data_IF_180125685988
#
_entry.id   IF_180125685988
#
_cell.length_a   1.000
_cell.length_b   1.000
_cell.length_c   1.000
_cell.angle_alpha   90.00
_cell.angle_beta   90.00
_cell.angle_gamma   90.00
#
_symmetry.space_group_name_H-M   'P 1'
#
loop_
_entity.id
_entity.type
_entity.pdbx_description
1 polymer ?
#
# COMPACT_ATOMS: atom_id res chain seq x y z
N UNK A 1 -4.27 -28.57 11.80
CA UNK A 1 -2.88 -28.23 11.48
C UNK A 1 -3.61 -27.25 10.48
N UNK A 2 -3.36 -26.30 10.48
CA UNK A 2 -2.30 -24.98 11.18
C UNK A 2 -3.22 -23.81 11.50
N UNK A 3 -3.32 -23.25 12.65
CA UNK A 3 -3.65 -22.23 13.05
C UNK A 3 -3.08 -21.47 13.95
N UNK A 4 -2.00 -22.26 14.55
CA UNK A 4 -1.13 -21.66 15.34
C UNK A 4 0.62 -20.69 15.19
N UNK A 5 -0.06 -20.04 13.99
CA UNK A 5 1.38 -19.01 13.99
C UNK A 5 1.27 -17.31 14.36
N UNK A 6 -0.05 -17.17 14.05
CA UNK A 6 -0.80 -15.79 14.49
C UNK A 6 -0.45 -15.53 15.89
N UNK A 7 -0.12 -16.03 16.74
CA UNK A 7 -0.10 -15.21 18.64
C UNK A 7 1.31 -15.61 18.96
N UNK A 8 2.53 -16.08 18.75
CA UNK A 8 3.36 -16.39 19.41
C UNK A 8 4.72 -15.19 19.90
N UNK A 9 3.90 -14.19 18.77
CA UNK A 9 5.29 -13.63 18.21
C UNK A 9 5.69 -11.63 19.53
N UNK A 10 4.55 -11.86 19.82
CA UNK A 10 4.56 -10.42 20.17
C UNK A 10 5.60 -10.21 21.20
N UNK A 11 6.89 -10.52 21.73
CA UNK A 11 8.17 -10.43 22.34
C UNK A 11 9.51 -10.39 21.48
N UNK A 12 9.52 -10.21 19.93
CA UNK A 12 11.15 -10.33 19.35
C UNK A 12 10.61 -9.98 18.04
N UNK A 13 9.27 -8.83 17.90
CA UNK A 13 8.66 -8.75 16.59
C UNK A 13 8.97 -6.94 16.22
N UNK A 14 10.25 -6.62 15.52
CA UNK A 14 10.05 -5.60 14.53
C UNK A 14 8.65 -5.11 13.55
N UNK A 15 7.98 -4.11 14.34
CA UNK A 15 6.52 -3.44 14.18
C UNK A 15 6.25 -3.60 13.03
N UNK A 16 5.14 -4.29 12.17
CA UNK A 16 4.26 -4.33 10.83
C UNK A 16 2.88 -3.35 10.94
N UNK A 17 3.37 -2.43 9.88
CA UNK A 17 2.09 -1.56 9.67
C UNK A 17 1.37 -1.92 8.00
N UNK A 18 0.14 -2.21 7.94
CA UNK A 18 -0.16 -2.95 6.91
C UNK A 18 -0.99 -1.37 5.89
N UNK A 19 -1.12 -0.77 5.16
CA UNK A 19 -1.62 -0.01 4.05
C UNK A 19 -2.18 -0.56 3.23
N UNK A 20 -3.68 -0.06 3.12
CA UNK A 20 -4.72 -0.69 1.73
C UNK A 20 -4.73 0.82 1.25
N UNK A 21 -4.18 0.44 -0.15
CA UNK A 21 -4.49 1.89 -1.15
C UNK A 21 -5.27 1.24 -2.08
N UNK A 22 -6.37 2.28 -2.26
CA UNK A 22 -7.23 1.65 -2.81
C UNK A 22 -7.67 3.46 -3.82
N UNK A 23 -9.15 3.12 -4.57
CA UNK A 23 -9.56 4.27 -5.53
C UNK A 23 -9.76 3.90 -6.83
N UNK A 24 -10.72 4.46 -7.39
CA UNK A 24 -11.52 3.84 -8.60
C UNK A 24 -10.04 4.03 -10.01
N UNK A 25 -10.14 3.34 -10.85
CA UNK A 25 -9.27 3.73 -12.30
C UNK A 25 -9.09 4.83 -12.52
N UNK A 26 -7.44 4.82 -12.97
CA UNK A 26 -6.90 6.12 -13.29
C UNK A 26 -6.99 7.19 -11.86
N UNK A 27 -7.49 7.06 -10.25
CA UNK A 27 -7.02 7.58 -9.71
C UNK A 27 -5.78 8.43 -9.32
N UNK A 28 -4.56 7.76 -9.90
CA UNK A 28 -3.54 7.65 -9.52
C UNK A 28 -2.76 6.95 -8.24
N UNK A 29 -3.41 5.82 -7.91
CA UNK A 29 -3.00 5.47 -6.43
C UNK A 29 -1.38 4.64 -6.71
N UNK A 30 -1.31 4.79 -8.25
CA UNK A 30 0.49 4.11 -8.85
C UNK A 30 1.47 4.96 -8.33
N UNK A 31 1.02 5.95 -8.89
CA UNK A 31 1.96 7.66 -8.87
C UNK A 31 2.15 7.99 -7.53
N UNK A 32 0.60 7.69 -6.68
CA UNK A 32 0.63 7.95 -5.17
C UNK A 32 1.64 7.26 -4.43
N UNK A 33 1.29 6.06 -4.58
CA UNK A 33 2.65 4.93 -3.86
C UNK A 33 4.17 4.79 -4.09
N UNK A 34 4.07 5.42 -5.34
CA UNK A 34 5.62 5.69 -6.03
C UNK A 34 6.41 6.64 -4.97
N UNK A 35 5.70 7.81 -5.21
CA UNK A 35 6.49 8.87 -5.04
C UNK A 35 6.35 9.01 -3.29
N UNK A 36 5.35 8.39 -2.87
CA UNK A 36 5.01 8.30 -1.22
C UNK A 36 6.27 7.16 -0.92
N UNK A 37 6.54 5.95 -1.55
CA UNK A 37 8.24 5.24 -1.08
C UNK A 37 9.00 5.87 -1.80
N UNK A 38 9.39 6.56 -2.74
CA UNK A 38 10.67 6.81 -3.17
C UNK A 38 10.79 8.16 -2.20
N UNK A 39 9.67 9.10 -1.42
CA UNK A 39 10.27 9.78 -0.40
C UNK A 39 10.76 9.94 1.06
N UNK A 40 10.04 8.15 0.66
CA UNK A 40 10.77 7.48 2.54
C UNK A 40 12.13 6.96 2.11
N UNK A 41 12.71 6.29 0.70
CA UNK A 41 13.95 6.20 0.43
C UNK A 41 14.51 7.45 0.63
N UNK A 42 14.28 8.28 0.30
CA UNK A 42 15.20 9.75 0.18
C UNK A 42 14.58 10.50 1.75
N UNK A 43 15.26 9.76 2.76
CA UNK A 43 15.21 10.08 4.15
C UNK A 43 14.92 11.79 4.54
N UNK A 44 15.05 12.62 3.49
CA UNK A 44 15.43 14.54 3.27
C UNK A 44 14.10 15.15 2.89
N UNK A 45 13.34 14.57 2.19
CA UNK A 45 11.90 15.15 1.64
C UNK A 45 10.31 14.99 2.66
N UNK A 46 10.55 14.31 3.79
CA UNK A 46 9.50 14.43 4.16
C UNK A 46 9.41 15.17 6.02
N UNK A 47 9.29 16.96 5.85
CA UNK A 47 9.31 17.11 6.99
C UNK A 47 8.04 17.21 7.84
N UNK A 48 7.00 16.87 7.53
CA UNK A 48 5.90 16.46 7.99
C UNK A 48 5.88 15.22 8.75
N UNK A 49 6.78 14.70 8.49
CA UNK A 49 6.98 12.92 9.46
C UNK A 49 7.81 13.36 9.95
N UNK A 50 7.51 13.48 11.51
CA UNK A 50 8.33 14.07 12.26
C UNK A 50 10.15 13.44 13.04
N UNK A 51 9.61 11.99 12.53
CA UNK A 51 10.74 10.82 12.63
C UNK A 51 11.74 10.96 11.34
N UNK A 52 11.25 11.70 10.31
CA UNK A 52 12.50 12.06 9.10
C UNK A 52 12.71 13.39 9.65
N UNK A 53 11.71 14.66 10.12
CA UNK A 53 12.16 16.18 10.34
C UNK A 53 12.83 16.16 11.28
N UNK A 54 12.90 14.85 12.63
CA UNK A 54 13.93 14.91 13.69
C UNK A 54 15.62 14.22 13.06
N UNK A 55 15.55 14.26 12.20
CA UNK A 55 16.38 13.14 11.59
C UNK A 55 16.43 11.95 11.88
N UNK A 56 15.77 10.90 12.57
CA UNK A 56 15.44 9.77 13.58
C UNK A 56 15.69 8.14 12.39
N UNK A 57 15.54 8.30 11.30
CA UNK A 57 14.89 7.85 10.15
C UNK A 57 16.71 7.59 9.85
N UNK A 58 17.20 6.68 10.21
CA UNK A 58 18.70 5.89 9.92
C UNK A 58 18.68 5.22 8.60
N UNK A 59 17.98 4.58 8.39
CA UNK A 59 17.50 3.70 6.89
C UNK A 59 16.50 3.66 6.08
N UNK A 60 16.20 3.59 5.24
CA UNK A 60 14.86 3.22 4.37
C UNK A 60 15.33 2.76 3.53
N UNK A 61 14.65 1.34 3.11
CA UNK A 61 15.17 0.39 2.19
C UNK A 61 13.86 -0.94 1.68
N UNK A 62 13.86 -1.07 0.52
CA UNK A 62 12.78 -2.33 0.19
C UNK A 62 13.58 -3.57 0.20
N UNK A 63 12.15 -4.48 1.09
CA UNK A 63 12.24 -5.91 0.81
C UNK A 63 11.70 -6.91 0.02
N UNK A 64 12.30 -7.54 -0.42
CA UNK A 64 11.57 -8.36 -1.42
C UNK A 64 10.34 -9.18 -1.28
N UNK A 65 9.04 -8.87 -1.76
CA UNK A 65 7.71 -10.13 -1.46
C UNK A 65 7.50 -10.56 -0.71
N UNK A 66 6.97 -11.01 0.58
CA UNK A 66 7.06 -12.22 1.52
C UNK A 66 6.36 -13.37 0.97
N UNK A 67 5.22 -12.85 -0.29
CA UNK A 67 4.19 -13.75 -0.87
C UNK A 67 4.33 -13.48 -2.29
N UNK A 68 4.71 -15.29 -2.89
CA UNK A 68 4.92 -15.35 -4.53
C UNK A 68 3.56 -15.33 -4.87
N UNK A 69 2.28 -15.19 -4.18
CA UNK A 69 1.20 -15.39 -4.93
C UNK A 69 0.68 -14.22 -4.94
N UNK A 70 0.60 -13.04 -4.61
CA UNK A 70 0.67 -11.58 -4.89
C UNK A 70 1.76 -11.11 -5.58
N UNK A 71 1.32 -10.55 -6.91
CA UNK A 71 2.64 -9.92 -7.65
C UNK A 71 2.82 -8.68 -6.90
N UNK A 72 4.27 -8.48 -6.84
CA UNK A 72 5.40 -7.56 -6.56
C UNK A 72 4.62 -6.03 -6.68
N UNK A 73 4.61 -5.23 -6.23
CA UNK A 73 4.34 -3.88 -7.11
C UNK A 73 5.76 -3.32 -7.72
N UNK A 74 5.57 -3.04 -8.87
CA UNK A 74 7.18 -2.78 -9.84
C UNK A 74 7.22 -1.31 -9.63
N UNK A 75 7.58 -0.84 -8.64
CA UNK A 75 8.10 0.13 -7.68
C UNK A 75 9.61 1.02 -8.45
N UNK A 76 10.24 0.18 -8.83
CA UNK A 76 11.68 0.48 -9.73
C UNK A 76 10.92 0.85 -11.37
N UNK A 77 9.95 0.22 -12.00
CA UNK A 77 10.04 0.73 -13.34
C UNK A 77 8.44 1.55 -13.33
N UNK A 78 8.16 1.90 -12.31
CA UNK A 78 7.14 3.18 -12.20
C UNK A 78 7.56 4.23 -11.68
N UNK A 79 8.91 4.35 -10.57
CA UNK A 79 9.46 5.38 -10.60
C UNK A 79 10.45 6.18 -11.73
N UNK A 80 11.19 4.95 -12.91
CA UNK A 80 11.90 4.90 -13.97
C UNK A 80 10.88 5.41 -14.80
N UNK A 81 9.65 5.53 -15.40
CA UNK A 81 8.66 6.20 -16.03
C UNK A 81 8.58 7.14 -15.36
N UNK A 82 8.16 8.00 -14.12
CA UNK A 82 8.15 9.17 -13.83
C UNK A 82 9.23 10.03 -14.10
N UNK A 83 10.70 9.38 -13.50
CA UNK A 83 11.67 10.18 -13.94
C UNK A 83 12.69 10.08 -15.00
N UNK A 84 12.03 9.31 -16.20
CA UNK A 84 12.72 9.50 -17.41
C UNK A 84 13.21 10.66 -18.53
N UNK A 85 13.86 10.92 -19.40
CA UNK A 85 13.63 12.13 -20.10
C UNK A 85 12.92 12.70 -20.66
N UNK A 86 11.71 11.58 -21.17
CA UNK A 86 10.48 11.73 -21.18
C UNK A 86 9.16 11.41 -20.92
N UNK A 87 9.34 11.78 -19.29
CA UNK A 87 8.27 11.08 -18.76
C UNK A 87 6.81 11.04 -19.12
N UNK A 88 6.11 9.44 -18.17
CA UNK A 88 5.09 9.13 -18.78
C UNK A 88 4.47 8.48 -17.18
N UNK A 89 3.03 8.68 -17.49
CA UNK A 89 2.10 8.21 -16.31
C UNK A 89 2.52 6.75 -16.33
N UNK A 90 2.51 5.95 -15.07
CA UNK A 90 3.02 4.23 -15.53
C UNK A 90 1.45 4.03 -15.85
N UNK A 91 1.26 2.62 -16.07
CA UNK A 91 0.33 2.07 -16.56
C UNK A 91 -0.66 1.72 -15.45
N UNK A 92 -1.82 1.94 -15.03
CA UNK A 92 -2.74 1.98 -13.80
C UNK A 92 -2.80 0.44 -14.16
N UNK A 93 -2.85 -0.11 -12.36
CA UNK A 93 -2.75 -1.27 -11.99
C UNK A 93 -4.14 -2.25 -11.52
N UNK A 94 -3.92 -3.27 -13.01
CA UNK A 94 -5.59 -3.78 -13.46
C UNK A 94 -5.84 -5.23 -12.47
N UNK A 95 -4.47 -5.38 -11.36
CA UNK A 95 -4.71 -6.72 -10.67
C UNK A 95 -4.04 -5.85 -8.74
N UNK A 96 -4.10 -6.54 -7.74
CA UNK A 96 -3.50 -6.49 -6.80
C UNK A 96 -2.14 -6.72 -6.97
N UNK A 97 -1.38 -5.83 -6.13
CA UNK A 97 -0.11 -5.99 -5.93
C UNK A 97 0.41 -5.10 -4.82
N UNK A 98 1.76 -5.88 -4.13
CA UNK A 98 2.04 -5.28 -2.98
C UNK A 98 3.76 -4.98 -2.56
N UNK A 99 4.10 -4.31 -1.97
CA UNK A 99 5.24 -3.86 -1.53
C UNK A 99 5.81 -4.03 0.21
N UNK A 100 6.84 -3.86 0.39
CA UNK A 100 6.64 -4.17 1.72
C UNK A 100 8.66 -3.14 1.59
N UNK A 101 8.42 -2.55 2.35
CA UNK A 101 9.51 -1.06 2.73
C UNK A 101 9.64 -1.12 4.46
N UNK A 102 11.08 -1.17 4.15
CA UNK A 102 11.74 -1.31 6.03
C UNK A 102 12.39 -0.02 6.44
N UNK A 103 12.19 0.51 7.76
CA UNK A 103 12.20 1.97 8.38
C UNK A 103 13.15 1.27 9.37
N UNK A 104 14.44 1.51 9.48
CA UNK A 104 15.20 1.94 10.53
C UNK A 104 15.08 3.13 11.28
N UNK A 105 14.30 3.12 12.88
CA UNK A 105 14.11 4.09 13.23
C UNK A 105 14.69 4.41 14.59
N UNK A 106 15.48 5.81 14.89
CA UNK A 106 15.92 5.76 16.16
C UNK A 106 14.48 5.90 17.25
N UNK A 107 14.26 5.26 18.39
CA UNK A 107 13.75 6.04 19.44
C UNK A 107 13.73 7.39 19.68
N UNK A 108 12.53 7.60 20.53
CA UNK A 108 12.12 9.63 20.92
C UNK A 108 11.91 9.11 22.40
N UNK A 109 12.68 10.52 22.90
CA UNK A 109 12.03 10.36 24.57
C UNK A 109 13.18 10.29 25.07
N UNK A 110 13.13 10.65 26.60
CA UNK A 110 14.18 11.02 27.70
C UNK A 110 15.10 9.39 27.49
N UNK A 111 14.29 8.68 27.43
CA UNK A 111 14.96 7.31 27.57
C UNK A 111 15.79 6.65 25.79
N UNK A 112 16.04 7.46 24.87
CA UNK A 112 15.89 7.10 23.68
C UNK A 112 18.03 6.53 23.20
N UNK A 113 18.66 6.93 24.68
CA UNK A 113 19.78 6.27 24.86
C UNK A 113 20.01 4.86 25.23
N UNK A 114 18.64 4.01 25.93
CA UNK A 114 18.50 3.00 26.16
C UNK A 114 17.99 1.80 25.25
N UNK A 115 16.90 2.59 24.42
CA UNK A 115 16.51 1.73 23.33
C UNK A 115 17.66 1.45 22.16
N UNK A 116 17.47 0.48 22.01
CA UNK A 116 18.60 0.59 20.40
C UNK A 116 17.54 1.11 19.12
N UNK A 117 17.65 0.95 18.05
CA UNK A 117 17.08 1.65 16.52
C UNK A 117 15.84 0.31 16.89
N UNK A 118 14.99 0.79 16.06
CA UNK A 118 14.19 -0.44 16.24
C UNK A 118 13.40 -0.54 14.40
N UNK A 119 13.35 -1.59 13.80
CA UNK A 119 12.82 -1.50 12.36
C UNK A 119 11.40 -1.94 12.25
N UNK A 120 10.97 -0.46 11.45
CA UNK A 120 9.40 -0.49 11.02
C UNK A 120 9.10 -1.16 9.71
N UNK A 121 8.25 -2.16 9.67
CA UNK A 121 7.97 -2.98 8.09
C UNK A 121 6.56 -2.05 7.48
N UNK A 122 6.58 -1.38 6.60
CA UNK A 122 5.09 -0.72 6.16
C UNK A 122 4.86 -1.99 4.94
N UNK A 123 3.98 -2.32 5.18
CA UNK A 123 3.72 -3.02 3.57
C UNK A 123 1.95 -2.32 3.13
N UNK A 124 2.78 -2.00 1.88
CA UNK A 124 1.58 -1.48 1.51
C UNK A 124 0.80 -2.44 -0.13
N UNK A 125 -0.32 -2.56 -0.12
CA UNK A 125 -1.23 -3.11 -1.15
C UNK A 125 -1.94 -2.35 -1.75
N UNK A 126 -1.53 -2.79 -3.09
CA UNK A 126 -2.35 -1.54 -4.13
C UNK A 126 -3.47 -2.87 -4.47
N UNK A 127 -4.89 -2.42 -4.53
CA UNK A 127 -6.22 -2.80 -5.01
C UNK A 127 -7.09 -2.22 -5.60
N UNK A 128 -7.85 -2.94 -6.93
CA UNK A 128 -8.83 -1.66 -7.77
C UNK A 128 -9.77 -1.59 -6.82
N UNK A 129 -10.24 -0.06 -6.65
CA UNK A 129 -11.43 0.29 -5.80
C UNK A 129 -12.93 -0.07 -6.07
N UNK A 130 -12.95 -0.51 -7.51
CA UNK A 130 -14.19 -1.42 -7.79
C UNK A 130 -14.78 -2.49 -7.14
N UNK A 131 -13.49 -3.45 -6.65
CA UNK A 131 -13.86 -4.14 -5.67
C UNK A 131 -14.63 -4.18 -4.51
N UNK A 132 -14.84 -2.85 -4.52
CA UNK A 132 -15.37 -2.46 -2.86
C UNK A 132 -16.86 -2.33 -3.19
N UNK A 133 -17.06 -2.03 -4.94
CA UNK A 133 -18.20 -1.73 -5.42
C UNK A 133 -19.63 -2.97 -4.83
N UNK A 134 -18.75 -4.21 -4.93
CA UNK A 134 -18.88 -5.72 -4.72
C UNK A 134 -19.74 -5.68 -3.40
N UNK A 135 -19.05 -4.94 -2.48
CA UNK A 135 -19.55 -5.43 -0.86
C UNK A 135 -21.18 -5.31 -0.79
N UNK A 136 -21.58 -4.64 -1.53
CA UNK A 136 -23.39 -4.56 -1.18
C UNK A 136 -24.11 -5.20 -1.43
N UNK A 137 -23.41 -6.24 -2.52
CA UNK A 137 -23.90 -7.41 -2.75
C UNK A 137 -24.25 -8.43 -1.97
N UNK A 138 -23.23 -8.85 -1.18
CA UNK A 138 -22.49 -10.03 -0.18
C UNK A 138 -24.24 -9.75 0.44
N UNK A 139 -24.78 -8.65 0.82
CA UNK A 139 -25.95 -8.75 1.84
C UNK A 139 -27.04 -9.31 1.37
N UNK A 140 -27.29 -9.07 -0.42
CA UNK A 140 -27.83 -9.49 -0.96
C UNK A 140 -28.26 -11.16 -1.50
N UNK A 141 -29.55 -11.52 -1.41
CA UNK A 141 -29.52 -12.81 -1.89
C UNK A 141 -30.09 -12.65 -3.64
N UNK A 142 -29.16 -14.01 -4.23
CA UNK A 142 -29.04 -13.83 -5.84
C UNK A 142 -30.53 -13.22 -6.75
N UNK A 143 -31.87 -13.68 -5.71
CA UNK A 143 -32.87 -13.18 -6.06
C UNK A 143 -33.67 -12.17 -6.52
N UNK A 144 -32.64 -11.03 -6.25
CA UNK A 144 -33.21 -9.29 -6.20
C UNK A 144 -32.54 -8.77 -6.92
N UNK A 145 -31.90 -9.15 -7.97
CA UNK A 145 -31.47 -8.19 -9.01
C UNK A 145 -32.45 -8.61 -10.48
N UNK A 146 -33.17 -7.59 -10.38
CA UNK A 146 -34.07 -7.20 -11.28
C UNK A 146 -33.05 -6.71 -12.58
N UNK A 147 -33.01 -6.88 -14.10
CA UNK A 147 -32.15 -5.96 -14.80
C UNK A 147 -33.32 -4.87 -14.81
N UNK A 148 -32.71 -3.55 -15.19
CA UNK A 148 -33.10 -2.52 -15.92
C UNK A 148 -33.85 -3.02 -17.45
N UNK A 149 -35.44 -3.55 -17.32
CA UNK A 149 -35.85 -3.32 -18.23
C UNK A 149 -36.03 -2.10 -19.10
N UNK A 150 -35.44 -1.76 -20.00
CA UNK A 150 -35.62 -0.50 -20.45
C UNK A 150 -36.65 -0.32 -21.03
N UNK A 151 -37.70 0.79 -20.74
CA UNK A 151 -38.91 0.78 -21.55
C UNK A 151 -38.30 0.95 -22.97
N UNK A 152 -39.43 0.05 -23.61
CA UNK A 152 -40.08 0.50 -25.40
C UNK A 152 -41.47 -0.05 -25.26
N UNK A 153 -42.17 0.92 -25.68
CA UNK A 153 -43.58 0.80 -26.22
C UNK A 153 -44.38 2.18 -26.12
N UNK A 154 -44.30 2.68 -27.12
CA UNK A 154 -44.65 4.20 -27.83
C UNK A 154 -46.08 3.51 -28.22
N UNK A 155 -46.71 4.50 -28.04
CA UNK A 155 -48.62 4.89 -28.32
C UNK A 155 -48.63 4.49 -29.68
N UNK A 156 -49.98 3.99 -30.14
CA UNK A 156 -50.11 4.52 -31.70
C UNK A 156 -50.81 5.53 -31.83
#
# INVERSE_FOLDING_TARGET
>A
MESTIQGVNEALFDPVIRLGVTGLARAGKTVFITSLVANLLDRGRMPQLRAAAEGRIEAAYLQPSPDHSIPRFAFEDHLAALTAPEPHWPESTRSISTLRLSLRVAPSGMFAGFKGPTTVHLDITDYPGEWLLDLPLMSQSHRKRAPPSASCQAPP
#
